data_IF_238079302032
#
_entry.id   IF_238079302032
#
_cell.length_a   1.000
_cell.length_b   1.000
_cell.length_c   1.000
_cell.angle_alpha   90.00
_cell.angle_beta   90.00
_cell.angle_gamma   90.00
#
_symmetry.space_group_name_H-M   'P 1'
#
loop_
_entity.id
_entity.type
_entity.pdbx_description
1 polymer ?
#
# COMPACT_ATOMS: atom_id res chain seq x y z
N UNK A 1 4.62 8.39 2.85
CA UNK A 1 3.36 7.96 3.54
C UNK A 1 4.21 6.98 5.19
N UNK A 2 3.53 7.51 5.67
CA UNK A 2 4.23 7.61 7.42
C UNK A 2 3.74 5.78 7.86
N UNK A 3 4.58 5.45 8.17
CA UNK A 3 4.88 4.13 9.02
C UNK A 3 4.29 4.24 10.58
N UNK A 4 3.15 3.32 10.61
CA UNK A 4 2.47 3.51 11.98
C UNK A 4 3.67 3.33 12.99
N UNK A 5 3.41 3.97 13.80
CA UNK A 5 4.93 3.79 15.08
C UNK A 5 4.83 3.01 16.20
N UNK A 6 3.97 1.94 16.16
CA UNK A 6 4.34 0.93 16.51
C UNK A 6 4.55 -0.44 15.83
N UNK A 7 5.04 0.28 14.23
CA UNK A 7 5.97 -0.77 13.63
C UNK A 7 7.10 -0.75 13.35
N UNK A 8 7.87 0.44 14.22
CA UNK A 8 9.50 1.07 14.25
C UNK A 8 9.54 1.15 15.74
N UNK A 9 11.03 0.80 15.93
CA UNK A 9 11.71 1.34 17.31
C UNK A 9 11.74 2.58 17.42
N UNK A 10 12.57 3.23 18.39
CA UNK A 10 12.33 4.89 18.50
C UNK A 10 13.52 4.92 17.63
N UNK A 11 14.77 3.77 17.12
CA UNK A 11 15.48 4.26 16.26
C UNK A 11 15.54 4.45 14.31
N UNK A 12 14.12 4.15 14.59
CA UNK A 12 13.29 3.97 12.73
C UNK A 12 13.52 2.04 11.97
N UNK A 13 14.04 1.63 13.01
CA UNK A 13 14.02 0.00 12.54
C UNK A 13 12.85 -0.44 12.62
N UNK A 14 12.51 -1.87 12.07
CA UNK A 14 11.41 -2.13 11.95
C UNK A 14 11.61 -3.42 13.49
N UNK A 15 10.15 -3.15 14.75
CA UNK A 15 10.29 -3.47 16.02
C UNK A 15 10.28 -4.92 15.58
N UNK A 16 10.68 -5.19 16.92
CA UNK A 16 11.14 -6.80 17.11
C UNK A 16 9.96 -7.77 17.35
N UNK A 17 9.79 -8.74 16.25
CA UNK A 17 8.19 -9.69 16.00
C UNK A 17 8.08 -8.66 14.56
N UNK A 18 8.15 -7.74 14.32
CA UNK A 18 7.24 -7.32 12.98
C UNK A 18 8.40 -7.59 11.96
N UNK A 19 8.30 -8.18 11.04
CA UNK A 19 9.03 -8.18 8.99
C UNK A 19 8.41 -6.88 8.35
N UNK A 20 9.44 -6.79 7.38
CA UNK A 20 8.58 -6.05 6.10
C UNK A 20 8.76 -7.20 4.78
N UNK A 21 7.45 -7.73 4.63
CA UNK A 21 7.14 -8.58 3.44
C UNK A 21 7.02 -8.26 2.02
N UNK A 22 6.84 -7.36 1.99
CA UNK A 22 7.04 -6.43 0.40
C UNK A 22 6.79 -4.98 0.38
N UNK A 23 6.81 -4.31 -0.42
CA UNK A 23 6.66 -3.46 -0.63
C UNK A 23 5.40 -3.42 -2.11
N UNK A 24 4.72 -2.55 -2.00
CA UNK A 24 3.45 -2.14 -3.22
C UNK A 24 3.39 -1.11 -3.73
N UNK A 25 3.81 -0.65 -5.27
CA UNK A 25 3.93 0.21 -5.71
C UNK A 25 2.32 -0.05 -7.12
N UNK A 26 1.67 1.08 -6.93
CA UNK A 26 0.28 1.46 -7.42
C UNK A 26 0.70 2.70 -8.10
N UNK A 27 0.25 2.74 -9.54
CA UNK A 27 -0.19 4.04 -10.54
C UNK A 27 -1.56 4.38 -10.47
N UNK A 28 -1.94 5.36 -9.68
CA UNK A 28 -3.36 5.74 -9.79
C UNK A 28 -3.81 6.64 -11.14
N UNK A 29 -2.86 7.20 -11.75
CA UNK A 29 -3.13 7.94 -12.96
C UNK A 29 -4.22 6.95 -13.93
N UNK A 30 -4.57 6.25 -13.40
CA UNK A 30 -5.97 5.68 -14.31
C UNK A 30 -7.35 5.82 -13.56
N UNK A 31 -6.91 6.27 -12.02
CA UNK A 31 -8.04 6.81 -11.35
C UNK A 31 -8.88 8.37 -11.42
N UNK A 32 -7.85 9.16 -12.29
CA UNK A 32 -7.73 10.73 -12.62
C UNK A 32 -9.67 10.76 -12.75
N UNK A 33 -10.40 9.42 -13.26
CA UNK A 33 -11.82 10.52 -13.90
C UNK A 33 -12.53 9.56 -12.62
N UNK A 34 -12.08 9.20 -11.38
CA UNK A 34 -13.06 8.75 -10.18
C UNK A 34 -12.59 9.77 -9.31
N UNK A 35 -11.89 10.74 -9.70
CA UNK A 35 -11.82 12.06 -8.39
C UNK A 35 -13.39 12.31 -8.52
N UNK A 36 -13.50 12.72 -6.79
CA UNK A 36 -14.36 13.34 -6.82
C UNK A 36 -14.54 14.83 -5.89
N UNK A 37 -15.03 15.88 -6.26
CA UNK A 37 -14.79 17.21 -6.25
C UNK A 37 -15.80 17.18 -4.73
N UNK A 38 -15.12 17.63 -3.98
CA UNK A 38 -15.51 17.64 -2.44
C UNK A 38 -15.63 19.94 -2.19
N UNK A 39 -16.27 19.83 -1.45
CA UNK A 39 -16.42 21.37 -0.47
C UNK A 39 -16.14 21.70 1.41
N UNK A 40 -14.83 21.52 1.47
CA UNK A 40 -14.67 21.61 2.30
C UNK A 40 -14.74 23.02 2.95
N UNK A 41 -14.40 23.40 4.99
CA UNK A 41 -14.62 24.83 5.46
C UNK A 41 -13.63 25.59 4.74
N UNK A 42 -12.62 24.87 4.24
CA UNK A 42 -11.13 25.69 3.63
C UNK A 42 -11.30 25.85 1.79
N UNK A 43 -12.43 25.68 1.50
CA UNK A 43 -12.86 25.63 0.14
C UNK A 43 -12.99 23.70 -0.66
N UNK A 44 -12.59 23.98 -1.75
CA UNK A 44 -12.70 23.10 -2.54
C UNK A 44 -11.69 22.34 -2.64
N UNK A 45 -11.52 20.90 -3.01
CA UNK A 45 -10.64 19.66 -2.97
C UNK A 45 -10.91 18.56 -3.41
N UNK A 46 -10.21 17.70 -3.67
CA UNK A 46 -10.86 16.11 -4.39
C UNK A 46 -10.36 15.36 -3.50
N UNK A 47 -11.25 14.25 -3.41
CA UNK A 47 -11.20 12.99 -2.95
C UNK A 47 -11.15 11.54 -4.32
N UNK A 48 -10.51 10.43 -3.62
CA UNK A 48 -10.37 9.60 -4.95
C UNK A 48 -10.55 8.46 -3.14
N UNK A 49 -11.42 7.23 -3.99
CA UNK A 49 -11.94 6.17 -2.93
C UNK A 49 -11.50 4.97 -3.86
N UNK A 50 -10.99 4.01 -3.39
CA UNK A 50 -10.27 2.69 -3.85
C UNK A 50 -10.05 1.98 -2.84
N UNK A 51 -9.57 0.54 -3.11
CA UNK A 51 -9.33 -0.40 -2.18
C UNK A 51 -7.54 -0.75 -2.72
N UNK A 52 -7.00 -1.03 -2.01
CA UNK A 52 -5.75 -1.87 -2.12
C UNK A 52 -6.36 -3.13 -1.67
N UNK A 53 -6.18 -4.38 -2.65
CA UNK A 53 -6.51 -5.67 -2.79
C UNK A 53 -5.37 -6.71 -2.59
N UNK A 54 -5.08 -7.19 -1.43
CA UNK A 54 -4.19 -8.47 -1.63
C UNK A 54 -4.73 -9.94 -1.82
N UNK A 55 -4.19 -10.45 -2.88
CA UNK A 55 -5.03 -12.31 -3.19
C UNK A 55 -3.64 -13.49 -2.67
N UNK A 56 -4.17 -13.88 -1.69
CA UNK A 56 -3.31 -14.97 -1.61
C UNK A 56 -3.76 -16.13 -2.23
N UNK A 57 -3.06 -16.41 -3.41
CA UNK A 57 -3.28 -17.33 -4.10
C UNK A 57 -1.95 -18.50 -4.17
N UNK A 58 -2.21 -19.56 -3.14
CA UNK A 58 -1.15 -20.61 -2.69
C UNK A 58 0.10 -20.05 -2.57
N UNK A 59 0.69 -20.04 -3.51
CA UNK A 59 1.95 -20.02 -3.82
C UNK A 59 2.48 -18.21 -4.40
N UNK A 60 1.48 -17.72 -4.91
CA UNK A 60 1.91 -15.99 -5.47
C UNK A 60 1.24 -15.29 -4.10
N UNK A 61 1.65 -14.29 -3.77
CA UNK A 61 1.00 -12.82 -3.87
C UNK A 61 0.84 -11.85 -4.78
N UNK A 62 -0.59 -11.62 -5.25
CA UNK A 62 -0.86 -10.37 -5.76
C UNK A 62 -1.26 -9.37 -5.38
N UNK A 63 -1.35 -7.97 -5.57
CA UNK A 63 -1.80 -7.14 -5.62
C UNK A 63 -2.72 -6.09 -6.96
N UNK A 64 -3.68 -5.50 -6.44
CA UNK A 64 -4.29 -4.89 -7.46
C UNK A 64 -5.15 -3.65 -6.63
N UNK A 65 -5.45 -2.29 -7.53
CA UNK A 65 -6.21 -1.29 -7.05
C UNK A 65 -7.62 -1.90 -7.44
N UNK A 66 -8.88 -1.94 -6.45
CA UNK A 66 -9.97 -1.79 -7.04
C UNK A 66 -11.02 -0.29 -6.94
N UNK A 67 -12.15 0.14 -7.83
CA UNK A 67 -12.71 1.58 -7.55
C UNK A 67 -13.75 1.38 -8.63
N UNK A 68 -14.60 2.10 -7.77
CA UNK A 68 -16.06 2.78 -8.42
C UNK A 68 -15.62 3.99 -9.57
N UNK A 69 -16.21 3.76 -10.85
CA UNK A 69 -16.23 4.68 -11.07
C UNK A 69 -17.52 5.12 -12.10
N UNK A 70 -18.37 5.66 -11.76
CA UNK A 70 -19.99 5.67 -12.43
C UNK A 70 -20.27 4.01 -12.42
N UNK A 71 -20.70 3.59 -11.68
CA UNK A 71 -20.83 2.38 -10.94
C UNK A 71 -20.31 0.73 -11.88
N UNK A 72 -19.50 1.34 -12.37
CA UNK A 72 -18.40 0.35 -13.09
C UNK A 72 -17.22 -0.14 -12.25
N UNK A 73 -17.30 -1.43 -11.84
CA UNK A 73 -15.88 -1.75 -11.01
C UNK A 73 -14.62 -1.80 -11.80
N UNK A 74 -13.62 -0.95 -11.30
CA UNK A 74 -12.28 -1.22 -12.28
C UNK A 74 -11.24 -2.25 -11.35
N UNK A 75 -10.04 -2.37 -12.13
CA UNK A 75 -9.03 -2.73 -11.24
C UNK A 75 -8.06 -2.97 -12.37
N UNK A 76 -6.88 -2.50 -11.45
CA UNK A 76 -5.48 -2.16 -11.77
C UNK A 76 -4.63 -2.86 -11.47
N UNK A 77 -3.46 -3.34 -11.97
CA UNK A 77 -2.24 -4.09 -11.15
C UNK A 77 -1.49 -3.15 -10.52
N UNK A 78 -1.18 -3.72 -8.97
CA UNK A 78 -0.40 -3.24 -8.76
C UNK A 78 0.81 -3.84 -8.53
N UNK A 79 2.19 -3.62 -8.78
CA UNK A 79 3.31 -4.22 -8.60
C UNK A 79 4.00 -4.65 -6.92
N UNK A 80 4.36 -5.68 -6.87
CA UNK A 80 4.76 -6.32 -6.00
C UNK A 80 6.81 -6.55 -5.83
N UNK A 81 7.45 -5.44 -5.01
CA UNK A 81 8.54 -5.33 -5.30
C UNK A 81 9.42 -6.30 -3.61
N UNK A 82 9.63 -7.16 -3.74
CA UNK A 82 9.53 -7.95 -2.71
C UNK A 82 11.23 -7.76 -2.06
N UNK A 83 10.78 -6.94 -0.89
CA UNK A 83 12.28 -6.64 0.14
C UNK A 83 12.93 -8.03 0.49
N UNK A 84 14.08 -8.38 -0.53
CA UNK A 84 14.99 -9.02 0.16
C UNK A 84 15.93 -8.86 1.49
N UNK A 85 15.75 -8.82 2.57
CA UNK A 85 16.31 -8.38 3.72
C UNK A 85 16.94 -9.67 3.74
N UNK A 86 18.35 -9.06 4.33
CA UNK A 86 19.45 -9.36 4.60
C UNK A 86 19.81 -11.09 5.28
N UNK A 87 20.67 -11.61 5.43
CA UNK A 87 20.74 -13.13 6.28
C UNK A 87 20.81 -12.53 7.52
N UNK A 88 20.75 -13.52 8.31
CA UNK A 88 20.87 -13.06 9.73
C UNK A 88 22.56 -12.64 10.17
N UNK A 89 22.52 -11.96 10.68
CA UNK A 89 23.66 -11.68 11.48
C UNK A 89 23.73 -12.70 12.52
N UNK A 90 24.64 -13.64 12.01
CA UNK A 90 25.06 -14.65 13.40
C UNK A 90 26.18 -14.17 14.26
N UNK A 91 26.03 -13.88 15.14
CA UNK A 91 27.27 -12.94 16.39
C UNK A 91 26.32 -12.24 17.02
N UNK A 92 25.16 -12.54 18.29
CA UNK A 92 26.67 -12.95 19.39
C UNK A 92 26.08 -13.94 20.34
N UNK A 93 27.26 -14.75 20.60
CA UNK A 93 27.82 -15.65 21.69
C UNK A 93 28.21 -15.96 23.04
#
# INVERSE_FOLDING_TARGET
MAVPEWVTDPNGNVADGFSVICEIHADLSGLRGSLIKERGEYGAYYKLYFDLCLEFGGVELKAYLEWNEKMVIHRSNAKIIVTHENPPSIHDK
#
